data_IF_414255675431
#
_entry.id   IF_414255675431
#
_cell.length_a   1.000
_cell.length_b   1.000
_cell.length_c   1.000
_cell.angle_alpha   90.00
_cell.angle_beta   90.00
_cell.angle_gamma   90.00
#
_symmetry.space_group_name_H-M   'P 1'
#
loop_
_entity.id
_entity.type
_entity.pdbx_description
1 polymer ?
#
# COMPACT_ATOMS: atom_id res chain seq x y z
N UNK A 1 26.92 -49.80 -21.24
CA UNK A 1 25.29 -49.28 -21.32
C UNK A 1 25.39 -48.26 -20.36
N UNK A 2 25.92 -47.00 -20.54
CA UNK A 2 25.52 -45.44 -21.28
C UNK A 2 23.66 -45.90 -21.08
N UNK A 3 23.37 -44.44 -20.16
CA UNK A 3 24.26 -43.00 -20.27
C UNK A 3 23.72 -42.13 -18.54
N UNK A 4 24.68 -41.24 -19.00
CA UNK A 4 24.04 -39.56 -18.08
C UNK A 4 23.52 -38.92 -19.04
N UNK A 5 22.56 -38.54 -18.02
CA UNK A 5 21.81 -36.93 -18.48
C UNK A 5 22.35 -35.97 -17.27
N UNK A 6 23.02 -34.73 -17.20
CA UNK A 6 22.89 -33.71 -16.28
C UNK A 6 22.02 -33.13 -17.36
N UNK A 7 20.61 -32.32 -16.26
CA UNK A 7 19.96 -31.28 -16.39
C UNK A 7 20.53 -29.86 -15.63
N UNK A 8 20.81 -28.76 -16.65
CA UNK A 8 22.00 -27.96 -16.62
C UNK A 8 21.11 -27.12 -15.78
N UNK A 9 21.98 -26.64 -14.32
CA UNK A 9 21.54 -25.04 -13.36
C UNK A 9 21.81 -23.98 -14.21
N UNK A 10 20.83 -23.13 -14.66
CA UNK A 10 20.38 -22.38 -15.05
C UNK A 10 20.01 -21.11 -14.16
N UNK A 11 21.82 -20.69 -13.46
CA UNK A 11 21.77 -19.17 -12.81
C UNK A 11 21.45 -18.01 -13.38
N UNK A 12 20.37 -17.55 -12.60
CA UNK A 12 19.98 -16.11 -12.99
C UNK A 12 21.00 -15.04 -12.13
N UNK A 13 22.02 -14.67 -12.70
CA UNK A 13 22.85 -13.49 -11.93
C UNK A 13 22.22 -12.07 -12.76
N UNK A 14 22.75 -11.26 -12.08
CA UNK A 14 21.99 -9.95 -12.35
C UNK A 14 22.46 -9.56 -13.92
N UNK A 15 21.09 -8.95 -14.42
CA UNK A 15 21.45 -7.79 -15.69
C UNK A 15 20.91 -6.34 -15.14
N UNK A 16 21.30 -5.90 -14.84
CA UNK A 16 21.59 -4.21 -14.79
C UNK A 16 21.46 -4.01 -16.08
N UNK A 17 20.70 -3.35 -16.94
CA UNK A 17 20.51 -2.82 -18.14
C UNK A 17 19.03 -2.49 -18.77
N UNK A 18 18.45 -1.32 -18.75
CA UNK A 18 17.62 -0.16 -19.19
C UNK A 18 18.19 -0.22 -20.20
N UNK A 19 17.23 -1.02 -21.30
CA UNK A 19 17.46 -0.46 -23.00
C UNK A 19 16.65 0.60 -23.22
N UNK A 20 17.05 1.64 -23.80
CA UNK A 20 16.76 2.93 -23.69
C UNK A 20 14.98 2.63 -24.85
N UNK A 21 14.27 3.04 -24.83
CA UNK A 21 12.80 3.11 -25.84
C UNK A 21 13.25 4.05 -27.09
N UNK A 22 13.37 3.40 -28.04
CA UNK A 22 13.65 4.35 -29.14
C UNK A 22 12.07 4.85 -29.63
N UNK A 23 12.17 5.98 -29.76
CA UNK A 23 10.83 6.36 -30.48
C UNK A 23 10.90 7.13 -31.77
N UNK A 24 10.93 6.46 -32.87
CA UNK A 24 10.81 7.13 -34.23
C UNK A 24 9.53 8.35 -34.29
N UNK A 25 9.36 9.34 -34.32
CA UNK A 25 8.43 10.23 -34.91
C UNK A 25 8.36 10.17 -36.61
N UNK A 26 7.99 10.04 -36.99
CA UNK A 26 7.66 10.23 -38.66
C UNK A 26 7.49 11.29 -38.96
N UNK A 27 8.21 12.44 -39.27
CA UNK A 27 7.20 13.71 -40.01
C UNK A 27 7.64 13.60 -41.41
N UNK A 28 6.61 13.53 -41.82
CA UNK A 28 5.93 13.69 -43.59
C UNK A 28 6.58 15.85 -43.25
N UNK A 29 7.06 15.79 -44.87
CA UNK A 29 7.83 16.63 -45.44
C UNK A 29 7.20 16.56 -47.09
N UNK A 30 6.30 17.92 -46.70
CA UNK A 30 6.11 18.38 -48.33
C UNK A 30 5.17 19.84 -48.20
N UNK A 31 5.58 20.86 -48.28
CA UNK A 31 6.37 21.87 -49.48
C UNK A 31 6.74 22.68 -49.30
N UNK A 32 7.86 23.23 -50.07
CA UNK A 32 9.00 24.32 -49.95
C UNK A 32 8.26 25.68 -50.61
N UNK A 33 8.97 26.82 -50.15
CA UNK A 33 9.36 27.58 -50.67
C UNK A 33 9.30 29.30 -50.17
N UNK A 34 10.08 30.22 -50.76
CA UNK A 34 11.55 30.50 -50.90
C UNK A 34 11.37 31.56 -49.76
N UNK A 35 12.82 31.99 -48.92
CA UNK A 35 13.61 33.43 -48.42
C UNK A 35 12.81 34.71 -48.63
N UNK A 36 13.11 35.58 -47.57
CA UNK A 36 13.51 36.82 -47.52
C UNK A 36 13.65 37.34 -46.15
N UNK A 37 15.00 37.88 -45.62
CA UNK A 37 15.15 38.34 -44.67
C UNK A 37 15.16 39.45 -44.64
N UNK A 38 14.31 40.30 -43.82
CA UNK A 38 13.92 42.01 -43.64
C UNK A 38 13.93 42.01 -41.89
N UNK A 39 14.10 43.30 -41.65
CA UNK A 39 14.78 43.98 -40.10
C UNK A 39 13.39 44.22 -39.66
N UNK A 40 13.40 44.60 -38.26
CA UNK A 40 12.73 46.05 -37.73
C UNK A 40 11.71 46.72 -37.84
N UNK A 41 9.83 46.79 -37.86
CA UNK A 41 9.26 47.83 -37.06
C UNK A 41 8.29 47.35 -36.28
N UNK A 42 8.52 48.36 -35.12
CA UNK A 42 7.37 48.43 -34.16
C UNK A 42 6.11 49.44 -34.89
N UNK A 43 4.85 48.72 -35.11
CA UNK A 43 3.70 49.29 -35.07
C UNK A 43 2.47 48.66 -34.27
N UNK A 44 2.02 49.77 -33.48
CA UNK A 44 1.32 49.78 -32.87
C UNK A 44 -0.25 49.50 -33.19
N UNK A 45 -1.24 48.48 -33.50
CA UNK A 45 -2.49 48.49 -34.15
C UNK A 45 -3.45 47.25 -33.24
N UNK A 46 -4.43 48.01 -32.47
CA UNK A 46 -5.41 47.36 -32.16
C UNK A 46 -6.51 46.22 -32.51
N UNK A 47 -6.16 45.40 -31.97
CA UNK A 47 -7.83 44.44 -31.72
C UNK A 47 -8.05 43.08 -32.55
N UNK A 48 -7.47 41.76 -31.47
CA UNK A 48 -8.10 40.55 -31.66
C UNK A 48 -7.11 39.75 -30.84
N UNK A 49 -7.72 39.71 -29.68
CA UNK A 49 -7.14 38.46 -28.42
C UNK A 49 -7.54 37.11 -29.09
N UNK A 50 -6.95 36.76 -30.03
CA UNK A 50 -6.73 35.06 -30.44
C UNK A 50 -5.74 34.79 -29.51
N UNK A 51 -6.33 34.34 -27.95
CA UNK A 51 -5.30 33.23 -27.03
C UNK A 51 -4.26 32.40 -27.67
N UNK A 52 -2.88 33.18 -28.89
CA UNK A 52 -2.35 31.96 -29.28
C UNK A 52 -1.41 31.02 -27.85
N UNK A 53 -1.53 29.83 -27.54
CA UNK A 53 -1.39 29.09 -26.17
C UNK A 53 0.42 28.60 -26.83
N UNK A 54 0.96 29.89 -26.21
CA UNK A 54 2.31 30.09 -26.03
C UNK A 54 3.01 28.93 -25.01
N UNK A 55 3.39 27.87 -25.49
CA UNK A 55 3.64 26.89 -24.23
C UNK A 55 4.58 27.93 -23.35
N UNK A 56 4.21 27.64 -22.02
CA UNK A 56 4.81 27.64 -20.81
C UNK A 56 5.10 26.75 -20.21
N UNK A 57 6.44 26.35 -20.71
CA UNK A 57 7.37 24.60 -19.84
C UNK A 57 7.11 24.88 -18.52
N UNK A 58 5.87 24.66 -18.16
CA UNK A 58 5.45 24.52 -16.25
C UNK A 58 6.28 23.18 -15.64
N UNK A 59 7.12 23.15 -14.75
CA UNK A 59 7.31 21.88 -13.75
C UNK A 59 6.37 21.57 -13.77
N UNK A 60 6.51 19.96 -14.08
CA UNK A 60 5.42 19.27 -13.59
C UNK A 60 6.21 18.95 -11.95
N UNK A 61 5.20 19.79 -10.79
CA UNK A 61 5.54 18.97 -9.55
C UNK A 61 3.98 18.09 -9.76
N UNK A 62 4.72 17.23 -8.80
CA UNK A 62 4.07 15.73 -8.78
C UNK A 62 2.14 15.65 -7.99
N UNK A 63 1.33 17.20 -8.09
CA UNK A 63 0.20 17.41 -7.97
C UNK A 63 -0.85 17.53 -9.55
N UNK A 64 -0.43 16.28 -10.14
CA UNK A 64 -1.54 16.11 -11.52
C UNK A 64 -1.14 14.93 -11.48
N UNK A 65 -1.21 13.69 -10.47
CA UNK A 65 -1.82 12.74 -10.86
C UNK A 65 -3.32 12.74 -10.34
N UNK A 66 -4.07 12.48 -11.13
CA UNK A 66 -5.69 11.80 -10.64
C UNK A 66 -5.22 10.73 -9.80
N UNK A 67 -5.14 10.65 -8.53
CA UNK A 67 -5.51 9.52 -7.64
C UNK A 67 -6.73 9.92 -7.80
N UNK A 68 -7.48 9.12 -8.53
CA UNK A 68 -8.89 8.37 -8.27
C UNK A 68 -8.97 7.53 -7.17
N UNK A 69 -9.05 8.54 -6.21
CA UNK A 69 -8.88 7.73 -4.66
C UNK A 69 -10.62 7.04 -4.78
N UNK A 70 -10.74 5.87 -5.29
CA UNK A 70 -12.25 5.46 -4.55
C UNK A 70 -12.52 5.46 -3.32
N UNK A 71 -13.51 6.27 -3.17
CA UNK A 71 -14.17 6.40 -1.89
C UNK A 71 -14.24 5.01 -0.71
N UNK A 72 -13.22 4.10 -0.51
CA UNK A 72 -13.46 3.04 0.01
C UNK A 72 -14.11 3.92 1.59
N UNK A 73 -15.06 3.24 1.97
CA UNK A 73 -15.61 3.86 3.39
C UNK A 73 -15.63 3.10 4.51
N UNK A 74 -14.39 3.62 5.84
CA UNK A 74 -14.12 3.05 6.91
C UNK A 74 -15.39 2.18 7.67
N UNK A 75 -14.97 0.49 7.65
CA UNK A 75 -16.41 -0.23 8.41
C UNK A 75 -16.08 0.56 9.88
N UNK A 76 -17.30 0.35 10.05
CA UNK A 76 -17.75 0.42 11.95
C UNK A 76 -17.36 -0.66 12.37
N UNK A 77 -16.66 -0.56 13.36
CA UNK A 77 -16.02 -1.59 14.17
C UNK A 77 -16.31 -1.56 15.81
N UNK A 78 -16.65 -0.18 16.11
CA UNK A 78 -16.97 0.08 17.39
C UNK A 78 -17.42 -1.05 18.43
N UNK A 79 -18.35 -2.14 17.51
CA UNK A 79 -18.96 -3.06 18.59
C UNK A 79 -18.25 -4.34 18.19
N UNK A 80 -17.33 -4.68 17.11
CA UNK A 80 -17.00 -5.65 16.43
C UNK A 80 -16.18 -5.85 18.02
N UNK A 81 -15.96 -7.71 17.93
CA UNK A 81 -14.84 -8.28 18.78
C UNK A 81 -13.82 -8.56 18.05
N UNK A 82 -12.33 -8.34 19.07
CA UNK A 82 -10.84 -8.69 18.59
C UNK A 82 -10.82 -9.59 19.21
N UNK A 83 -10.19 -11.29 19.16
CA UNK A 83 -9.91 -12.39 20.08
C UNK A 83 -8.76 -12.94 19.43
N UNK A 84 -8.03 -13.57 20.40
CA UNK A 84 -6.70 -14.17 19.91
C UNK A 84 -7.04 -15.07 19.13
N UNK A 85 -6.73 -15.73 17.51
CA UNK A 85 -6.89 -16.48 16.78
C UNK A 85 -6.21 -17.61 16.80
N UNK A 86 -5.30 -17.71 17.71
CA UNK A 86 -4.33 -19.29 18.27
C UNK A 86 -4.92 -19.68 19.36
N UNK A 87 -5.81 -19.07 20.02
CA UNK A 87 -6.20 -19.22 21.28
C UNK A 87 -4.86 -19.79 22.40
N UNK A 88 -4.19 -18.59 22.20
CA UNK A 88 -2.56 -18.77 22.90
C UNK A 88 -2.82 -17.83 23.88
N UNK A 89 -4.00 -17.41 24.28
CA UNK A 89 -4.49 -16.86 25.67
C UNK A 89 -3.67 -15.01 25.55
N UNK A 90 -3.42 -15.08 24.13
CA UNK A 90 -2.96 -12.96 24.13
C UNK A 90 -4.01 -12.22 24.18
N UNK A 91 -5.09 -12.74 24.03
CA UNK A 91 -6.74 -11.67 24.56
C UNK A 91 -6.53 -11.40 25.83
N UNK A 92 -6.04 -12.02 26.77
CA UNK A 92 -6.17 -11.64 28.45
C UNK A 92 -4.71 -11.12 28.57
N UNK A 93 -3.81 -11.03 27.69
CA UNK A 93 -2.53 -10.41 28.01
C UNK A 93 -2.39 -8.35 27.28
N UNK A 94 -3.42 -8.81 26.21
CA UNK A 94 -3.42 -7.53 25.12
C UNK A 94 -4.92 -6.94 24.92
N UNK A 95 -5.45 -5.75 24.73
CA UNK A 95 -6.60 -5.11 24.39
C UNK A 95 -6.40 -4.99 22.88
N UNK A 96 -6.97 -5.98 22.41
CA UNK A 96 -6.86 -6.13 21.09
C UNK A 96 -8.22 -4.38 20.14
N UNK A 97 -8.87 -4.65 21.28
CA UNK A 97 -9.98 -3.77 20.55
C UNK A 97 -8.87 -2.15 20.65
N UNK A 98 -8.25 -1.70 21.40
CA UNK A 98 -7.34 -1.03 21.02
C UNK A 98 -6.45 -0.58 19.33
N UNK A 99 -6.45 -1.98 19.32
CA UNK A 99 -5.87 -1.84 17.20
C UNK A 99 -6.94 -1.75 16.05
N UNK A 100 -8.19 -0.90 17.07
CA UNK A 100 -9.35 -0.64 15.92
C UNK A 100 -10.28 -0.03 16.63
N UNK A 101 -9.85 0.62 17.51
CA UNK A 101 -10.93 1.87 17.78
C UNK A 101 -10.67 3.22 17.63
N UNK A 102 -9.99 3.30 16.39
CA UNK A 102 -10.11 4.58 15.58
C UNK A 102 -9.30 5.33 15.57
N UNK A 103 -8.57 5.72 16.79
CA UNK A 103 -7.92 6.31 18.00
C UNK A 103 -6.50 6.46 17.77
N UNK A 104 -5.93 7.57 16.89
CA UNK A 104 -4.28 7.11 16.39
C UNK A 104 -3.66 7.17 17.32
N UNK A 105 -3.92 7.74 18.66
CA UNK A 105 -3.72 7.98 20.04
C UNK A 105 -3.12 6.75 20.46
N UNK A 106 -4.22 5.77 20.67
CA UNK A 106 -4.20 4.18 20.85
C UNK A 106 -2.91 3.52 20.58
N UNK A 107 -2.64 2.70 20.95
CA UNK A 107 -1.29 1.87 20.77
C UNK A 107 -1.29 0.73 21.85
N UNK A 108 -1.09 -0.37 21.07
CA UNK A 108 -1.15 -2.01 21.71
C UNK A 108 0.32 -1.87 21.69
N UNK A 109 1.27 -2.07 23.34
CA UNK A 109 2.29 -2.82 23.19
C UNK A 109 2.50 -4.31 23.68
N UNK A 110 2.99 -5.11 22.80
CA UNK A 110 3.26 -6.43 22.89
C UNK A 110 4.75 -6.36 23.40
N UNK A 111 5.07 -7.40 24.46
CA UNK A 111 6.35 -7.52 25.23
C UNK A 111 6.67 -9.02 25.11
N UNK A 112 7.48 -9.25 25.84
CA UNK A 112 8.57 -10.53 25.72
C UNK A 112 7.57 -11.07 26.99
N UNK A 113 7.34 -12.54 26.90
CA UNK A 113 7.60 -13.54 25.64
C UNK A 113 7.76 -13.34 24.26
N UNK A 114 6.41 -12.98 23.89
CA UNK A 114 5.96 -12.76 22.77
C UNK A 114 6.48 -11.92 21.73
N UNK A 115 6.64 -11.94 20.14
CA UNK A 115 7.14 -11.53 19.50
C UNK A 115 5.91 -10.72 18.01
N UNK A 116 5.01 -11.33 18.54
CA UNK A 116 3.93 -11.73 17.57
C UNK A 116 2.40 -11.38 18.07
N UNK A 117 1.45 -11.10 17.62
CA UNK A 117 0.18 -11.15 18.24
C UNK A 117 -0.94 -11.89 16.58
N UNK A 118 -1.22 -12.82 17.11
CA UNK A 118 -2.61 -12.83 15.88
C UNK A 118 -4.12 -12.84 16.48
N UNK A 119 -4.38 -11.73 15.61
CA UNK A 119 -5.39 -11.28 16.17
C UNK A 119 -6.21 -12.22 15.22
N UNK A 120 -7.86 -12.26 15.40
CA UNK A 120 -8.96 -12.81 14.91
C UNK A 120 -10.17 -11.16 15.18
N UNK A 121 -10.47 -10.97 13.74
CA UNK A 121 -11.68 -9.99 14.49
C UNK A 121 -12.99 -10.26 13.42
N UNK A 122 -13.98 -10.13 14.03
CA UNK A 122 -15.04 -9.88 13.61
C UNK A 122 -15.76 -9.01 12.70
N UNK A 123 -16.36 -9.22 11.55
CA UNK A 123 -16.51 -8.18 10.82
C UNK A 123 -17.75 -7.86 10.97
N UNK A 124 -18.86 -8.56 11.91
CA UNK A 124 -20.08 -8.10 12.45
C UNK A 124 -20.83 -8.42 11.12
N UNK A 125 -20.71 -10.05 9.99
CA UNK A 125 -21.53 -10.97 9.27
C UNK A 125 -20.46 -10.51 7.87
N UNK A 126 -21.11 -11.30 6.55
CA UNK A 126 -20.00 -11.20 5.45
C UNK A 126 -20.04 -9.74 4.88
N UNK A 127 -18.86 -9.20 4.97
CA UNK A 127 -18.31 -7.91 4.36
C UNK A 127 -17.22 -7.95 3.22
N UNK A 128 -17.21 -7.05 3.19
CA UNK A 128 -16.12 -6.67 1.26
C UNK A 128 -14.88 -6.19 2.34
N UNK A 129 -13.90 -6.74 1.95
CA UNK A 129 -12.81 -6.29 2.91
C UNK A 129 -11.87 -5.32 1.14
N UNK A 130 -11.80 -4.05 1.34
CA UNK A 130 -11.14 -3.28 0.09
C UNK A 130 -9.76 -2.78 0.29
N UNK A 131 -9.45 -2.88 1.68
CA UNK A 131 -7.96 -2.40 1.84
C UNK A 131 -8.23 -2.48 3.41
N UNK A 132 -6.92 -1.99 4.26
CA UNK A 132 -6.56 -1.63 5.33
C UNK A 132 -5.69 -0.66 5.49
N UNK A 133 -6.13 0.61 6.22
CA UNK A 133 -5.57 1.78 6.88
C UNK A 133 -4.85 1.62 8.09
N UNK A 134 -3.51 1.61 8.07
CA UNK A 134 -2.59 1.71 9.42
C UNK A 134 -1.89 2.90 9.52
N UNK A 135 -2.39 3.39 11.06
CA UNK A 135 -1.64 4.43 11.95
C UNK A 135 -0.46 3.96 12.77
N UNK A 136 0.82 4.03 12.35
CA UNK A 136 1.97 3.86 13.13
C UNK A 136 1.54 4.62 14.51
N UNK A 137 2.04 4.02 15.67
CA UNK A 137 1.88 4.50 16.99
C UNK A 137 2.82 5.67 17.13
N UNK A 138 2.35 6.95 17.86
CA UNK A 138 2.32 8.18 17.17
C UNK A 138 3.83 8.56 18.48
N UNK A 139 4.11 7.35 19.77
CA UNK A 139 5.06 7.13 20.59
C UNK A 139 5.12 5.87 20.39
N UNK A 140 6.29 5.15 20.05
CA UNK A 140 6.77 4.13 20.77
C UNK A 140 7.33 3.49 22.06
N UNK A 141 7.55 4.85 23.32
CA UNK A 141 8.27 4.52 24.26
C UNK A 141 8.97 3.48 24.21
N UNK A 142 10.41 3.58 24.09
CA UNK A 142 10.99 2.78 23.48
C UNK A 142 10.83 1.24 22.98
N UNK A 143 9.81 0.79 22.77
CA UNK A 143 9.44 -0.23 21.83
C UNK A 143 9.77 0.09 20.50
N UNK A 144 10.27 -1.11 19.81
CA UNK A 144 10.58 -1.01 18.17
C UNK A 144 8.94 -1.17 17.85
N UNK A 145 8.60 -0.54 16.28
CA UNK A 145 7.67 -0.63 16.28
C UNK A 145 7.37 -1.62 14.91
N UNK A 146 5.92 -2.47 15.18
CA UNK A 146 5.67 -3.36 13.75
C UNK A 146 6.12 -3.21 12.74
N UNK A 147 6.49 -3.83 12.19
CA UNK A 147 7.32 -3.99 10.29
C UNK A 147 6.42 -4.68 9.73
N UNK A 148 5.73 -6.06 10.13
CA UNK A 148 5.14 -6.96 9.55
C UNK A 148 3.54 -7.01 9.74
N UNK A 149 2.46 -6.96 8.66
CA UNK A 149 1.27 -7.11 8.90
C UNK A 149 1.24 -8.34 7.44
N UNK A 150 0.97 -9.55 8.40
CA UNK A 150 0.29 -10.52 7.21
C UNK A 150 -1.63 -10.66 7.53
N UNK A 151 -2.35 -10.74 6.74
CA UNK A 151 -3.44 -10.39 6.55
C UNK A 151 -4.65 -11.52 6.16
N UNK A 152 -5.84 -11.85 6.01
CA UNK A 152 -6.42 -13.57 6.04
C UNK A 152 -7.60 -12.69 5.61
N UNK A 153 -8.79 -13.08 5.17
CA UNK A 153 -10.01 -12.64 4.90
C UNK A 153 -10.53 -14.20 5.06
N UNK A 154 -11.63 -14.51 6.21
CA UNK A 154 -12.12 -15.92 6.56
C UNK A 154 -13.49 -15.70 5.91
N UNK A 155 -14.21 -16.59 4.95
CA UNK A 155 -15.70 -16.73 5.21
C UNK A 155 -16.59 -17.24 6.40
N UNK A 156 -15.79 -17.81 7.54
CA UNK A 156 -15.78 -18.52 8.42
C UNK A 156 -15.27 -18.89 9.58
N UNK A 157 -15.51 -19.23 10.75
CA UNK A 157 -14.91 -19.72 12.22
C UNK A 157 -12.95 -19.23 11.93
N UNK A 158 -12.06 -19.85 13.02
CA UNK A 158 -11.24 -20.14 13.33
C UNK A 158 -10.45 -20.39 11.89
N UNK A 159 -8.99 -20.30 11.83
CA UNK A 159 -8.11 -19.58 11.15
C UNK A 159 -7.38 -21.14 10.47
N UNK A 160 -7.60 -22.71 11.18
CA UNK A 160 -7.51 -23.74 10.60
C UNK A 160 -8.29 -23.85 8.82
N UNK A 161 -7.09 -24.51 8.42
CA UNK A 161 -7.73 -25.07 7.08
C UNK A 161 -8.23 -24.09 5.78
N UNK A 162 -8.86 -22.77 6.35
CA UNK A 162 -8.80 -21.76 5.14
C UNK A 162 -9.09 -21.76 3.48
N UNK A 163 -7.29 -22.23 3.64
CA UNK A 163 -7.21 -22.38 2.26
C UNK A 163 -7.35 -21.14 0.84
N UNK A 164 -6.86 -19.94 2.08
CA UNK A 164 -7.22 -18.86 1.70
C UNK A 164 -5.56 -18.06 1.51
N UNK A 165 -5.19 -17.03 0.38
CA UNK A 165 -4.35 -16.49 0.59
C UNK A 165 -4.11 -15.66 1.46
N UNK A 166 -3.36 -15.75 1.99
CA UNK A 166 -2.20 -14.44 3.24
C UNK A 166 -1.65 -13.52 2.76
N UNK A 167 -2.06 -12.43 2.98
CA UNK A 167 -1.68 -11.49 2.42
C UNK A 167 -0.34 -10.75 2.91
N UNK A 168 0.46 -10.45 2.51
CA UNK A 168 1.54 -9.84 3.66
C UNK A 168 2.20 -8.42 3.06
N UNK A 169 2.23 -7.55 3.93
CA UNK A 169 2.56 -6.17 3.99
C UNK A 169 3.68 -5.68 5.19
N UNK A 170 4.84 -4.96 4.61
CA UNK A 170 5.57 -4.52 5.19
C UNK A 170 4.83 -3.30 5.73
N UNK A 171 5.02 -2.70 7.38
CA UNK A 171 4.82 -1.84 7.86
C UNK A 171 5.56 -0.89 7.99
N UNK A 172 5.44 0.95 7.31
CA UNK A 172 6.54 1.73 7.65
C UNK A 172 6.58 2.23 9.26
N UNK A 173 7.16 2.43 9.52
CA UNK A 173 7.91 3.00 11.00
C UNK A 173 7.74 4.75 11.09
N UNK A 174 7.55 5.29 9.77
CA UNK A 174 7.43 6.50 9.75
C UNK A 174 6.41 7.11 10.38
N UNK A 175 6.15 8.63 10.23
CA UNK A 175 4.69 8.99 10.83
C UNK A 175 4.12 9.08 9.50
N UNK A 176 3.10 8.60 9.57
CA UNK A 176 2.02 8.80 8.48
C UNK A 176 0.85 7.32 7.99
N UNK A 177 -0.07 7.84 7.96
CA UNK A 177 -1.24 6.57 7.72
C UNK A 177 -0.76 5.79 6.24
N UNK A 178 -0.58 4.24 6.62
CA UNK A 178 -0.40 3.86 4.98
C UNK A 178 -1.88 2.52 4.95
N UNK A 179 -2.02 2.87 3.71
CA UNK A 179 -3.38 2.01 3.15
C UNK A 179 -2.64 0.76 2.03
N UNK A 180 -3.09 -0.37 2.63
CA UNK A 180 -2.93 -1.87 1.92
C UNK A 180 -4.17 -2.31 1.17
N UNK A 181 -4.42 -2.55 -0.04
CA UNK A 181 -5.48 -2.88 -1.05
C UNK A 181 -5.39 -4.37 -0.75
N UNK A 182 -6.17 -4.94 -0.40
CA UNK A 182 -6.55 -6.44 -0.87
C UNK A 182 -6.46 -6.42 -2.46
N UNK A 183 -6.12 -7.37 -3.36
CA UNK A 183 -6.71 -7.60 -4.43
C UNK A 183 -7.65 -8.30 -4.30
N UNK A 184 -8.36 -7.96 -5.42
CA UNK A 184 -9.86 -8.35 -5.83
C UNK A 184 -11.28 -8.17 -4.86
N UNK A 185 -12.57 -8.51 -4.88
CA UNK A 185 -13.61 -8.47 -3.86
C UNK A 185 -13.25 -9.17 -2.72
N UNK A 186 -12.66 -9.08 -2.03
CA UNK A 186 -11.97 -9.93 -1.00
C UNK A 186 -13.31 -9.77 0.07
N UNK A 187 -14.21 -10.93 0.44
CA UNK A 187 -15.37 -10.87 1.24
C UNK A 187 -15.20 -12.08 2.23
N UNK A 188 -15.53 -11.72 3.80
CA UNK A 188 -15.61 -12.66 4.57
C UNK A 188 -16.13 -12.05 5.98
N UNK A 189 -16.27 -13.32 6.68
CA UNK A 189 -16.90 -12.56 8.35
C UNK A 189 -16.19 -12.47 9.15
N UNK A 190 -15.07 -12.53 9.13
CA UNK A 190 -13.88 -12.41 9.68
C UNK A 190 -12.28 -12.51 9.37
N UNK A 191 -11.71 -11.38 9.44
CA UNK A 191 -10.08 -10.94 9.34
C UNK A 191 -9.31 -11.28 10.44
N UNK A 192 -8.39 -12.22 10.09
CA UNK A 192 -6.99 -12.53 10.82
C UNK A 192 -5.89 -11.43 10.04
N UNK A 193 -5.38 -11.03 11.62
CA UNK A 193 -4.35 -10.04 11.27
C UNK A 193 -2.98 -11.22 12.32
N UNK A 194 -1.66 -11.24 11.29
CA UNK A 194 -0.90 -11.82 12.32
C UNK A 194 -0.26 -10.31 12.14
N UNK A 195 0.49 -9.49 13.53
CA UNK A 195 0.92 -8.17 13.46
C UNK A 195 2.70 -8.68 14.14
N UNK A 196 3.83 -8.49 12.99
CA UNK A 196 5.29 -8.74 13.78
C UNK A 196 6.27 -7.76 13.90
N UNK A 197 7.36 -7.45 14.80
CA UNK A 197 8.39 -6.56 14.81
C UNK A 197 9.48 -6.81 14.25
N UNK A 198 10.83 -6.45 14.06
CA UNK A 198 11.84 -6.67 14.43
C UNK A 198 12.76 -7.91 15.13
N UNK A 199 13.01 -8.81 14.50
CA UNK A 199 13.49 -9.90 15.41
C UNK A 199 14.23 -9.51 16.88
N UNK A 200 13.97 -9.94 17.57
CA UNK A 200 14.94 -9.58 18.97
C UNK A 200 14.49 -8.55 19.64
N UNK A 201 13.29 -7.87 19.06
CA UNK A 201 12.95 -6.72 19.84
C UNK A 201 12.14 -6.71 21.25
N UNK A 202 12.41 -6.43 22.24
CA UNK A 202 11.94 -6.96 23.80
C UNK A 202 10.38 -6.13 23.90
N UNK A 203 9.90 -5.55 23.09
CA UNK A 203 8.71 -4.56 23.64
C UNK A 203 8.57 -4.28 21.92
N UNK A 204 6.96 -4.29 21.56
CA UNK A 204 6.57 -3.89 20.37
C UNK A 204 5.68 -3.38 19.94
N UNK A 205 5.54 -2.20 20.05
CA UNK A 205 4.25 -1.22 19.40
C UNK A 205 3.49 -1.19 18.20
N UNK A 206 2.59 -1.26 18.53
CA UNK A 206 1.34 -1.44 17.41
C UNK A 206 0.57 -0.40 17.39
N UNK A 207 0.25 0.76 16.86
CA UNK A 207 -0.89 1.60 16.62
C UNK A 207 -2.21 0.88 16.09
N UNK A 208 -3.17 1.82 15.29
CA UNK A 208 -4.66 1.61 14.89
C UNK A 208 -4.59 1.33 13.57
N UNK A 209 -5.40 -0.11 13.31
CA UNK A 209 -5.90 0.12 12.11
C UNK A 209 -7.45 0.18 11.96
N UNK A 210 -7.75 0.37 10.42
CA UNK A 210 -9.06 0.56 9.70
C UNK A 210 -9.39 -0.52 9.22
N UNK A 211 -10.44 -0.90 8.58
CA UNK A 211 -10.58 -1.95 7.10
C UNK A 211 -11.51 -0.91 6.69
N UNK A 212 -11.22 -1.23 5.72
CA UNK A 212 -11.53 -0.09 4.32
C UNK A 212 -12.76 -1.41 3.47
N UNK A 213 -13.83 -0.57 2.84
CA UNK A 213 -14.72 -1.12 2.10
C UNK A 213 -15.51 -0.94 0.97
#
# INVERSE_FOLDING_TARGET
MAGVIFAGIQAFGPTSGSAPINVTVAVDPAKTGPQANLDVTKTAGFGAVDAVNAGTKSDITAATLPQTATQMAALDLSKNIATAALKDGSEQRYQFHDLFDGRPETSLTIAAPDQEINVLLDLGGDRKVSALDYAPPPDAKGAASATILDVMVLPEGPLEASGRPVFNFPLQTSAGRQTFSLPGETHGKYLWLRIAGPQGAQKLAVGDFKVLQ
#
